data_IF_987946430051
#
_entry.id   IF_987946430051
#
_cell.length_a   1.000
_cell.length_b   1.000
_cell.length_c   1.000
_cell.angle_alpha   90.00
_cell.angle_beta   90.00
_cell.angle_gamma   90.00
#
_symmetry.space_group_name_H-M   'P 1'
#
loop_
_entity.id
_entity.type
_entity.pdbx_description
1 polymer ?
#
# COMPACT_ATOMS: atom_id res chain seq x y z
N UNK A 1 -23.94 16.39 -3.85
CA UNK A 1 -22.35 15.95 -3.42
C UNK A 1 -21.82 15.02 -2.76
N UNK A 2 -21.26 13.64 -3.42
CA UNK A 2 -20.61 12.59 -2.88
C UNK A 2 -19.87 13.43 -1.52
N UNK A 3 -20.31 12.78 -0.25
CA UNK A 3 -19.57 12.71 1.06
C UNK A 3 -18.44 11.75 0.88
N UNK A 4 -17.12 12.46 0.31
CA UNK A 4 -15.74 11.95 -0.17
C UNK A 4 -15.62 11.46 1.45
N UNK A 5 -15.88 10.03 0.99
CA UNK A 5 -14.94 9.16 2.37
C UNK A 5 -13.79 9.06 2.73
N UNK A 6 -13.90 9.77 3.76
CA UNK A 6 -12.66 10.13 4.82
C UNK A 6 -11.80 9.43 5.06
N UNK A 7 -11.84 7.85 5.31
CA UNK A 7 -10.65 7.39 5.04
C UNK A 7 -10.22 6.66 3.61
N UNK A 8 -11.02 6.91 2.54
CA UNK A 8 -10.57 6.59 1.41
C UNK A 8 -9.57 8.07 1.29
N UNK A 9 -9.58 8.80 1.53
CA UNK A 9 -8.94 10.44 1.63
C UNK A 9 -7.38 10.22 2.17
N UNK A 10 -8.08 9.76 3.68
CA UNK A 10 -6.63 9.62 4.85
C UNK A 10 -5.88 8.20 4.00
N UNK A 11 -5.99 7.27 3.37
CA UNK A 11 -5.54 6.71 2.47
C UNK A 11 -4.69 7.09 1.40
N UNK A 12 -5.53 8.00 0.56
CA UNK A 12 -4.29 8.06 -0.50
C UNK A 12 -3.18 9.37 -0.30
N UNK A 13 -3.41 10.07 1.03
CA UNK A 13 -2.75 11.12 1.19
C UNK A 13 -1.77 10.37 2.01
N UNK A 14 -1.89 9.10 3.05
CA UNK A 14 -0.65 8.65 2.86
C UNK A 14 -0.11 8.22 1.95
N UNK A 15 -0.78 7.32 0.94
CA UNK A 15 -0.10 6.53 -0.07
C UNK A 15 0.88 7.30 -0.96
N UNK A 16 0.43 8.81 -0.96
CA UNK A 16 0.99 9.97 -2.08
C UNK A 16 2.17 10.56 -0.89
N UNK A 17 2.00 10.37 0.14
CA UNK A 17 3.05 10.54 0.91
C UNK A 17 4.03 9.99 0.84
N UNK A 18 4.01 8.49 1.24
CA UNK A 18 5.11 7.09 0.31
C UNK A 18 5.97 7.46 -0.72
N UNK A 19 4.87 7.13 -2.01
CA UNK A 19 5.34 7.50 -2.72
C UNK A 19 6.10 9.11 -2.80
N UNK A 20 6.07 9.50 -2.27
CA UNK A 20 6.74 10.82 -2.43
C UNK A 20 8.14 10.68 -2.11
N UNK A 21 8.32 10.44 -0.94
CA UNK A 21 9.60 9.90 -0.32
C UNK A 21 10.35 9.16 -1.30
N UNK A 22 9.59 8.01 -2.01
CA UNK A 22 10.28 6.82 -2.38
C UNK A 22 10.64 7.60 -3.86
N UNK A 23 10.25 8.40 -4.53
CA UNK A 23 10.50 9.42 -5.81
C UNK A 23 11.68 9.78 -5.39
N UNK A 24 11.39 10.92 -4.50
CA UNK A 24 12.92 11.43 -4.77
C UNK A 24 13.93 10.81 -4.00
N UNK A 25 14.03 9.79 -2.94
CA UNK A 25 15.48 8.76 -2.91
C UNK A 25 15.80 8.30 -4.33
N UNK A 26 14.97 7.61 -5.43
CA UNK A 26 14.75 7.26 -6.06
C UNK A 26 15.88 8.40 -7.44
N UNK A 27 14.78 9.28 -7.66
CA UNK A 27 15.76 10.46 -8.07
C UNK A 27 17.25 10.84 -7.81
N UNK A 28 18.08 10.89 -6.42
CA UNK A 28 18.62 10.87 -5.86
C UNK A 28 19.84 9.99 -6.23
N UNK A 29 19.40 8.88 -6.30
CA UNK A 29 19.76 7.46 -6.43
C UNK A 29 20.31 7.76 -8.17
N UNK A 30 19.54 7.88 -9.00
CA UNK A 30 20.01 7.83 -10.93
C UNK A 30 20.61 9.06 -10.70
N UNK A 31 20.82 10.09 -10.29
CA UNK A 31 21.80 11.29 -10.46
C UNK A 31 23.16 10.21 -10.09
N UNK A 32 23.12 9.90 -8.60
CA UNK A 32 24.71 9.31 -8.56
C UNK A 32 25.10 8.18 -9.20
N UNK A 33 24.07 7.11 -9.79
CA UNK A 33 24.93 6.61 -11.20
C UNK A 33 25.11 7.44 -12.72
N UNK A 34 24.21 8.40 -12.44
CA UNK A 34 25.12 9.08 -13.84
C UNK A 34 26.37 9.54 -13.31
N UNK A 35 26.71 10.06 -12.10
CA UNK A 35 28.05 10.41 -11.72
C UNK A 35 29.30 9.66 -11.60
N UNK A 36 28.47 8.63 -10.64
CA UNK A 36 29.95 7.12 -10.90
C UNK A 36 29.19 5.80 -10.90
N UNK A 37 29.01 5.39 -11.82
CA UNK A 37 28.23 3.90 -11.82
C UNK A 37 29.30 3.27 -11.36
N UNK A 38 30.27 2.68 -10.97
CA UNK A 38 31.26 2.02 -10.63
C UNK A 38 30.78 2.00 -8.29
N UNK A 39 30.53 3.02 -8.23
CA UNK A 39 30.74 3.75 -7.16
C UNK A 39 29.14 3.39 -6.35
N UNK A 40 28.45 3.79 -7.46
CA UNK A 40 27.08 3.52 -7.13
C UNK A 40 26.39 1.70 -6.80
N UNK A 41 27.10 1.17 -7.89
CA UNK A 41 27.06 -0.25 -7.53
C UNK A 41 27.20 -0.89 -6.20
N UNK A 42 28.59 -0.62 -5.99
CA UNK A 42 29.16 -0.63 -4.74
C UNK A 42 28.54 -0.51 -3.24
N UNK A 43 27.74 0.53 -3.61
CA UNK A 43 27.29 1.32 -2.69
C UNK A 43 25.72 1.74 -2.28
N UNK A 44 25.16 1.48 -3.15
CA UNK A 44 23.98 2.00 -3.66
C UNK A 44 23.09 1.11 -4.43
N UNK A 45 23.24 0.14 -5.22
CA UNK A 45 22.49 -0.67 -5.70
C UNK A 45 21.30 -1.58 -5.15
N UNK A 46 21.69 -2.13 -4.26
CA UNK A 46 20.20 -2.55 -3.42
C UNK A 46 19.54 -1.78 -2.87
N UNK A 47 19.41 -0.75 -2.42
CA UNK A 47 18.58 0.32 -1.40
C UNK A 47 17.96 0.62 -2.83
N UNK A 48 18.99 1.02 -4.37
CA UNK A 48 17.92 1.55 -5.14
C UNK A 48 16.68 0.67 -5.63
N UNK A 49 17.26 -1.02 -5.61
CA UNK A 49 16.27 -2.32 -6.07
C UNK A 49 14.54 -2.29 -5.65
N UNK A 50 15.29 -2.14 -3.68
CA UNK A 50 14.33 -2.27 -2.91
C UNK A 50 12.92 -0.68 -2.86
N UNK A 51 13.64 0.49 -3.33
CA UNK A 51 12.99 1.83 -3.10
C UNK A 51 12.52 1.41 -4.51
N UNK A 52 12.84 1.02 -5.92
CA UNK A 52 12.38 0.96 -7.35
C UNK A 52 11.13 0.10 -7.49
N UNK A 53 11.58 -1.28 -6.03
CA UNK A 53 10.50 -2.21 -6.37
C UNK A 53 8.97 -1.82 -5.71
N UNK A 54 9.05 -1.14 -4.24
CA UNK A 54 8.08 -1.03 -3.42
C UNK A 54 7.59 0.28 -4.03
N UNK A 55 7.87 1.61 -4.99
CA UNK A 55 7.67 2.85 -5.07
C UNK A 55 6.36 1.95 -6.52
N UNK A 56 7.27 0.62 -7.49
CA UNK A 56 6.31 0.05 -8.08
C UNK A 56 4.64 -0.18 -7.63
N UNK A 57 5.27 -0.82 -6.24
CA UNK A 57 3.98 -1.73 -5.92
C UNK A 57 3.03 -0.52 -5.31
N UNK A 58 3.39 -0.02 -4.91
CA UNK A 58 2.78 1.65 -4.32
C UNK A 58 1.58 2.06 -5.49
N UNK A 59 2.54 2.69 -6.35
CA UNK A 59 2.21 2.87 -8.06
C UNK A 59 0.88 2.27 -8.47
N UNK A 60 0.84 0.79 -8.55
CA UNK A 60 -0.27 0.32 -9.24
C UNK A 60 -1.36 0.29 -8.13
N UNK A 61 -0.69 0.20 -6.82
CA UNK A 61 -2.29 0.44 -5.64
C UNK A 61 -2.99 1.86 -6.05
N UNK A 62 -2.26 2.85 -6.06
CA UNK A 62 -2.41 4.17 -6.06
C UNK A 62 -3.55 4.00 -7.62
N UNK A 63 -3.24 3.53 -8.43
CA UNK A 63 -3.50 3.14 -10.04
C UNK A 63 -4.92 2.58 -9.55
N UNK A 64 -4.83 1.51 -8.63
CA UNK A 64 -5.96 0.98 -8.90
C UNK A 64 -6.93 1.54 -7.65
N UNK A 65 -6.71 2.48 -7.04
CA UNK A 65 -7.49 2.98 -5.97
C UNK A 65 -8.24 4.12 -6.27
N UNK A 66 -7.62 4.71 -7.66
CA UNK A 66 -7.99 6.10 -8.16
C UNK A 66 -9.22 5.84 -9.14
N UNK A 67 -9.33 4.23 -9.73
CA UNK A 67 -10.00 3.33 -10.36
C UNK A 67 -11.06 3.14 -9.99
N UNK A 68 -10.66 2.76 -8.49
CA UNK A 68 -11.68 1.67 -7.58
C UNK A 68 -13.24 2.95 -7.73
N UNK A 69 -13.24 3.82 -7.21
CA UNK A 69 -14.63 4.44 -6.74
C UNK A 69 -14.65 4.02 -5.94
N UNK A 70 -14.43 3.09 -4.79
CA UNK A 70 -14.90 2.25 -3.96
C UNK A 70 -13.71 1.79 -3.20
N UNK A 71 -13.92 2.20 -1.75
CA UNK A 71 -13.42 2.38 -0.29
C UNK A 71 -13.14 0.41 -0.16
N UNK A 72 -14.44 -0.36 -0.27
CA UNK A 72 -14.50 -1.56 -0.02
C UNK A 72 -13.48 -2.01 -1.34
N UNK A 73 -14.00 -1.77 -2.36
CA UNK A 73 -13.39 -2.36 -3.66
C UNK A 73 -11.15 -2.02 -3.08
N UNK A 74 -11.16 -1.36 -2.79
CA UNK A 74 -9.37 -1.38 -2.58
C UNK A 74 -9.34 -1.71 -1.01
N UNK A 75 -9.54 -1.98 -0.13
CA UNK A 75 -9.79 -3.15 0.64
C UNK A 75 -9.51 -4.32 0.37
N UNK A 76 -10.59 -4.78 -0.61
CA UNK A 76 -10.49 -5.92 -1.03
C UNK A 76 -9.47 -6.22 -1.64
N UNK A 77 -9.01 -5.26 -2.77
CA UNK A 77 -7.53 -5.73 -3.20
C UNK A 77 -6.46 -5.65 -2.67
N UNK A 78 -6.25 -4.70 -1.51
CA UNK A 78 -5.60 -4.76 -0.69
C UNK A 78 -5.02 -6.16 0.05
N UNK A 79 -5.84 -6.74 0.35
CA UNK A 79 -6.04 -7.79 1.37
C UNK A 79 -5.68 -9.19 0.27
N UNK A 80 -6.13 -9.20 -0.70
CA UNK A 80 -5.27 -10.29 -2.00
C UNK A 80 -4.43 -9.79 -1.90
N UNK A 81 -3.77 -8.58 -2.12
CA UNK A 81 -2.34 -8.19 -2.56
C UNK A 81 -0.94 -8.82 -1.28
N UNK A 82 -1.80 -8.39 0.23
CA UNK A 82 -1.45 -9.09 1.26
C UNK A 82 -1.30 -10.57 1.14
N UNK A 83 -2.31 -11.30 1.00
CA UNK A 83 -2.17 -12.76 0.67
C UNK A 83 -1.24 -13.05 -0.26
N UNK A 84 -0.94 -12.54 -1.39
CA UNK A 84 -0.28 -12.87 -2.32
C UNK A 84 1.12 -12.61 -1.69
N UNK A 85 1.32 -11.60 -1.04
CA UNK A 85 2.87 -11.31 -0.35
C UNK A 85 3.09 -12.57 0.84
N UNK A 86 2.19 -12.88 1.64
CA UNK A 86 1.84 -13.73 2.26
C UNK A 86 2.55 -15.09 2.00
N UNK A 87 1.40 -15.69 0.55
CA UNK A 87 1.70 -17.09 0.13
C UNK A 87 3.29 -16.51 -0.54
N UNK A 88 4.07 -15.69 -1.04
CA UNK A 88 5.02 -15.61 -1.72
C UNK A 88 6.16 -16.08 -0.47
N UNK A 89 5.82 -15.48 0.74
CA UNK A 89 7.16 -15.50 2.12
C UNK A 89 7.42 -16.70 2.26
N UNK A 90 5.89 -17.51 2.12
CA UNK A 90 5.80 -18.93 2.54
C UNK A 90 6.18 -19.94 1.59
N UNK A 91 6.53 -19.90 0.53
CA UNK A 91 6.60 -20.65 -0.73
C UNK A 91 7.95 -20.67 -1.25
N UNK A 92 8.63 -19.61 -1.00
CA UNK A 92 10.09 -19.35 -1.80
C UNK A 92 11.24 -19.72 -0.86
N UNK A 93 12.00 -20.17 -1.54
CA UNK A 93 13.11 -20.48 -1.02
C UNK A 93 13.67 -18.94 -0.81
N UNK A 94 14.64 -18.85 0.30
CA UNK A 94 15.78 -17.21 0.61
C UNK A 94 16.86 -17.39 -0.76
N UNK A 95 17.01 -18.42 -1.55
CA UNK A 95 17.83 -18.19 -2.95
C UNK A 95 16.94 -18.44 -3.84
N UNK A 96 16.62 -17.99 -5.17
CA UNK A 96 16.30 -18.07 -6.45
C UNK A 96 16.97 -19.49 -7.26
N UNK A 97 17.58 -20.13 -6.53
CA UNK A 97 18.78 -21.24 -7.65
C UNK A 97 18.53 -20.67 -8.28
N UNK A 98 19.27 -19.49 -8.84
CA UNK A 98 19.82 -18.87 -10.09
C UNK A 98 21.49 -19.14 -10.45
N UNK A 99 22.36 -19.46 -11.36
CA UNK A 99 23.58 -19.41 -11.62
C UNK A 99 24.21 -18.13 -11.48
N UNK A 100 23.46 -17.07 -11.28
CA UNK A 100 23.32 -15.34 -11.66
C UNK A 100 23.64 -15.26 -9.76
N UNK A 101 24.54 -14.41 -9.89
CA UNK A 101 24.48 -14.04 -8.33
C UNK A 101 23.60 -12.92 -8.48
N UNK A 102 24.05 -11.75 -8.82
CA UNK A 102 23.01 -10.49 -8.77
C UNK A 102 21.43 -11.20 -8.87
N UNK A 103 21.55 -12.30 -9.74
CA UNK A 103 19.92 -12.82 -10.00
C UNK A 103 19.16 -13.08 -8.48
N UNK A 104 19.81 -14.14 -7.78
CA UNK A 104 20.05 -14.46 -6.49
C UNK A 104 19.87 -13.29 -5.11
N UNK A 105 20.95 -12.60 -5.80
CA UNK A 105 20.50 -11.03 -4.56
C UNK A 105 19.38 -10.81 -4.63
N UNK A 106 18.93 -10.34 -6.30
CA UNK A 106 17.86 -9.36 -6.48
C UNK A 106 16.47 -9.69 -5.58
N UNK A 107 16.62 -11.36 -6.02
CA UNK A 107 15.45 -12.17 -5.20
C UNK A 107 15.19 -12.23 -4.00
N UNK A 108 16.41 -12.15 -3.27
CA UNK A 108 16.66 -11.73 -1.61
C UNK A 108 16.27 -10.33 -1.05
N UNK A 109 16.85 -9.49 -2.36
CA UNK A 109 15.79 -7.95 -1.43
C UNK A 109 14.65 -8.10 -1.98
N UNK A 110 14.10 -8.80 -2.90
CA UNK A 110 12.31 -8.96 -3.38
C UNK A 110 11.95 -9.01 -2.23
N UNK A 111 12.12 -10.12 -1.70
CA UNK A 111 11.73 -11.08 0.00
C UNK A 111 11.58 -9.72 1.11
N UNK A 112 13.15 -9.70 1.08
CA UNK A 112 12.54 -7.83 1.94
C UNK A 112 11.45 -7.03 1.75
N UNK A 113 11.65 -6.43 0.52
CA UNK A 113 10.25 -6.08 0.29
C UNK A 113 9.29 -5.85 0.48
N UNK A 114 8.96 -7.14 0.31
CA UNK A 114 7.74 -8.65 0.22
C UNK A 114 7.18 -8.76 1.34
N UNK A 115 8.32 -8.64 2.42
CA UNK A 115 8.17 -7.94 3.98
C UNK A 115 7.38 -7.13 4.33
N UNK A 116 8.16 -5.99 4.11
CA UNK A 116 7.83 -4.49 4.52
C UNK A 116 6.15 -4.17 3.77
N UNK A 117 5.98 -4.73 2.69
CA UNK A 117 4.53 -4.96 2.11
C UNK A 117 3.21 -5.55 2.08
N UNK A 118 3.92 -6.64 3.51
CA UNK A 118 2.92 -7.23 4.59
C UNK A 118 2.62 -6.48 5.27
N UNK A 119 3.53 -5.34 5.78
CA UNK A 119 2.97 -4.70 7.03
C UNK A 119 2.47 -3.00 6.76
N UNK A 120 3.01 -2.51 5.50
CA UNK A 120 2.16 -1.13 5.09
C UNK A 120 1.06 -1.60 4.55
N UNK A 121 0.68 -2.86 3.40
CA UNK A 121 -0.89 -3.10 3.72
C UNK A 121 -1.88 -3.33 4.43
N UNK A 122 -0.99 -4.24 5.67
CA UNK A 122 -1.49 -4.32 7.21
C UNK A 122 -1.93 -3.10 7.49
N UNK A 123 -1.26 -2.10 7.53
CA UNK A 123 -1.57 0.03 7.75
C UNK A 123 -2.62 0.40 7.47
N UNK A 124 -2.92 -0.31 5.86
CA UNK A 124 -4.11 0.12 4.93
C UNK A 124 -5.13 -0.50 5.09
N UNK A 125 -5.56 -1.57 5.01
CA UNK A 125 -6.33 -2.55 5.33
C UNK A 125 -7.22 -2.08 7.04
N UNK A 126 -6.14 -1.88 7.38
CA UNK A 126 -6.84 -1.50 9.21
C UNK A 126 -7.17 0.02 9.45
N UNK A 127 -6.86 0.89 8.52
CA UNK A 127 -7.12 1.97 8.41
C UNK A 127 -8.49 2.13 7.54
N UNK A 128 -8.26 1.58 6.21
CA UNK A 128 -9.88 1.73 5.37
C UNK A 128 -10.97 0.57 6.62
N UNK A 129 -10.48 -0.33 7.04
CA UNK A 129 -11.47 -0.85 7.93
C UNK A 129 -12.13 -0.73 8.62
N UNK A 130 -11.43 0.31 9.56
CA UNK A 130 -12.21 1.38 10.75
C UNK A 130 -12.26 2.12 10.18
N UNK A 131 -12.51 2.89 9.37
CA UNK A 131 -13.20 3.85 8.61
C UNK A 131 -14.67 3.69 7.98
N UNK A 132 -14.64 2.56 6.99
CA UNK A 132 -15.50 1.68 6.81
C UNK A 132 -16.92 1.22 8.19
N UNK A 133 -16.50 0.97 8.90
CA UNK A 133 -17.49 0.57 10.31
C UNK A 133 -17.95 1.70 10.77
N UNK A 134 -16.78 2.92 11.20
CA UNK A 134 -16.98 3.99 11.42
C UNK A 134 -18.34 4.82 10.58
N UNK A 135 -18.31 4.89 9.68
CA UNK A 135 -19.34 5.46 8.31
C UNK A 135 -20.58 4.34 8.17
N UNK A 136 -20.15 3.17 8.56
CA UNK A 136 -21.59 2.51 9.17
C UNK A 136 -21.95 2.34 10.13
N UNK A 137 -21.64 2.76 11.24
CA UNK A 137 -22.06 2.83 13.00
C UNK A 137 -23.23 4.46 12.65
N UNK A 138 -22.47 5.51 11.97
CA UNK A 138 -22.77 6.97 11.66
C UNK A 138 -24.44 6.52 11.15
N UNK A 139 -24.53 5.99 10.13
CA UNK A 139 -25.51 5.90 9.37
C UNK A 139 -26.86 5.27 9.83
N UNK A 140 -26.50 4.00 10.84
CA UNK A 140 -27.45 3.20 11.85
C UNK A 140 -27.80 4.12 12.66
N UNK A 141 -26.92 5.03 13.31
CA UNK A 141 -27.10 5.72 14.35
C UNK A 141 -28.04 7.19 13.31
N UNK A 142 -28.09 7.39 12.30
CA UNK A 142 -28.92 8.50 12.06
C UNK A 142 -30.14 8.06 11.37
N UNK A 143 -30.19 6.71 11.23
CA UNK A 143 -31.47 5.83 10.56
C UNK A 143 -32.06 6.01 12.15
N UNK A 144 -31.74 5.19 12.97
CA UNK A 144 -32.67 5.31 14.46
C UNK A 144 -33.58 6.69 14.51
N UNK A 145 -32.08 7.40 14.87
CA UNK A 145 -32.84 8.79 15.04
C UNK A 145 -34.12 9.25 14.40
N UNK A 146 -33.65 9.06 12.83
CA UNK A 146 -35.16 9.74 12.26
C UNK A 146 -36.37 8.47 12.09
N UNK A 147 -36.13 7.15 12.82
CA UNK A 147 -37.32 6.16 12.61
C UNK A 147 -37.66 6.86 14.24
N UNK A 148 -37.10 6.83 15.30
CA UNK A 148 -37.56 7.80 16.29
C UNK A 148 -38.03 9.29 16.32
N UNK A 149 -37.85 9.74 15.55
CA UNK A 149 -38.81 11.17 14.96
C UNK A 149 -39.69 10.89 14.36
N UNK A 150 -39.89 10.36 13.79
CA UNK A 150 -41.30 9.60 12.82
C UNK A 150 -42.53 8.71 13.85
N UNK A 151 -42.04 8.62 14.79
CA UNK A 151 -42.87 7.88 15.88
C UNK A 151 -43.73 8.37 16.64
N UNK A 152 -43.47 9.94 16.49
CA UNK A 152 -43.84 11.08 17.40
C UNK A 152 -43.94 10.98 18.95
N UNK A 153 -44.42 12.07 19.89
CA UNK A 153 -44.41 11.85 21.11
C UNK A 153 -45.38 10.87 21.49
N UNK A 154 -44.68 9.75 22.67
CA UNK A 154 -46.12 8.45 23.03
C UNK A 154 -46.45 9.79 24.69
N UNK A 155 -48.37 10.10 23.63
CA UNK A 155 -49.06 10.57 24.61
C UNK A 155 -49.01 9.77 25.67
#
# INVERSE_FOLDING_TARGET
MERQNLGMVRFMDRLDEIMEVLDKKIQDKAVKAGEDYLSFFESHAEEAYKEYYLYECFRDLRKKARKSGSPEKVLEYLRKRQNVCLDTLLRQDIAARSTSPMANMAHTLRLECVQLLVEDYGHFIRMLADSLRQQETLRDARTLREKENRRGPKL
#
